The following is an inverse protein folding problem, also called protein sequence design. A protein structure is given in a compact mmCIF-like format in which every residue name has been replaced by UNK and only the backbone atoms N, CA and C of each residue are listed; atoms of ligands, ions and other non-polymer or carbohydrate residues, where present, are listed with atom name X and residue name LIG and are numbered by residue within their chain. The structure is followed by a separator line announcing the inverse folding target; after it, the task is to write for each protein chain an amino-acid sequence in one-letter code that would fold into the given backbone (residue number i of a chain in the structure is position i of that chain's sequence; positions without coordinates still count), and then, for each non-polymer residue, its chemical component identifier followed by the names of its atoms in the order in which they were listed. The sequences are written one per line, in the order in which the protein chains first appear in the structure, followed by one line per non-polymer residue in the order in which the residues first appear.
data_IF_098619284809
#
_entry.id   IF_098619284809
#
_cell.length_a   1.000
_cell.length_b   1.000
_cell.length_c   1.000
_cell.angle_alpha   90.00
_cell.angle_beta   90.00
_cell.angle_gamma   90.00
#
_symmetry.space_group_name_H-M   'P 1'
#
loop_
_entity.id
_entity.type
_entity.pdbx_description
1 polymer ?
#
# COMPACT_ATOMS: atom_id res chain seq x y z
N UNK A 1 -8.38 28.03 -28.59
CA UNK A 1 -9.29 27.30 -27.61
C UNK A 1 -10.21 25.94 -28.06
N UNK A 2 -9.61 24.96 -27.21
CA UNK A 2 -10.28 23.99 -27.17
C UNK A 2 -12.15 23.85 -27.22
N UNK A 3 -12.72 23.16 -28.17
CA UNK A 3 -14.30 23.33 -27.32
C UNK A 3 -14.12 22.01 -26.74
N UNK A 4 -15.30 22.57 -24.99
CA UNK A 4 -15.41 21.73 -24.09
C UNK A 4 -16.65 20.81 -25.00
N UNK A 5 -16.12 19.12 -24.86
CA UNK A 5 -17.33 18.18 -25.83
C UNK A 5 -17.56 17.20 -23.97
N UNK A 6 -19.12 17.26 -24.21
CA UNK A 6 -19.36 16.55 -22.89
C UNK A 6 -18.94 14.82 -23.06
N UNK A 7 -18.41 14.26 -21.49
CA UNK A 7 -18.02 12.99 -22.01
C UNK A 7 -18.90 11.98 -23.04
N UNK A 8 -20.43 12.04 -23.18
CA UNK A 8 -21.45 11.27 -23.92
C UNK A 8 -21.25 11.35 -24.75
N UNK A 9 -20.50 13.00 -25.45
CA UNK A 9 -20.41 13.01 -27.13
C UNK A 9 -18.78 12.65 -27.54
N UNK A 10 -18.01 12.38 -26.46
CA UNK A 10 -16.98 11.86 -27.00
C UNK A 10 -16.53 10.91 -27.84
N UNK A 11 -15.52 10.53 -28.60
CA UNK A 11 -15.86 8.75 -29.49
C UNK A 11 -14.82 8.39 -28.39
N UNK A 12 -15.48 7.31 -28.97
CA UNK A 12 -15.39 5.53 -27.82
C UNK A 12 -13.30 5.67 -27.29
N UNK A 13 -12.69 6.60 -28.61
CA UNK A 13 -11.29 6.41 -28.36
C UNK A 13 -10.66 7.55 -27.37
N UNK A 14 -11.59 9.12 -27.34
CA UNK A 14 -10.82 9.83 -26.62
C UNK A 14 -11.15 9.40 -25.16
N UNK A 15 -12.79 8.97 -24.70
CA UNK A 15 -13.04 8.53 -23.39
C UNK A 15 -12.24 7.26 -22.95
N UNK A 16 -11.45 6.35 -23.57
CA UNK A 16 -10.80 5.48 -23.10
C UNK A 16 -9.32 6.40 -22.98
N UNK A 17 -9.30 7.76 -23.58
CA UNK A 17 -7.61 8.01 -22.99
C UNK A 17 -7.85 8.83 -21.90
N UNK A 18 -8.98 9.02 -21.83
CA UNK A 18 -9.49 9.81 -20.27
C UNK A 18 -9.26 8.73 -18.73
N UNK A 19 -10.22 7.82 -19.20
CA UNK A 19 -10.29 6.67 -18.52
C UNK A 19 -8.71 6.22 -18.10
N UNK A 20 -8.28 6.15 -19.41
CA UNK A 20 -6.67 5.50 -18.98
C UNK A 20 -5.81 6.69 -17.81
N UNK A 21 -6.22 7.99 -18.12
CA UNK A 21 -5.37 9.13 -17.35
C UNK A 21 -5.84 9.34 -15.66
N UNK A 22 -7.32 8.60 -15.80
CA UNK A 22 -7.93 8.54 -14.33
C UNK A 22 -7.13 7.36 -13.75
N UNK A 23 -6.90 6.15 -14.55
CA UNK A 23 -6.63 4.99 -13.65
C UNK A 23 -6.05 4.91 -12.97
N UNK A 24 -4.76 5.59 -13.34
CA UNK A 24 -3.61 5.80 -12.96
C UNK A 24 -3.66 6.86 -11.94
N UNK A 25 -4.38 6.96 -11.07
CA UNK A 25 -4.28 7.83 -10.11
C UNK A 25 -4.01 7.68 -8.41
N UNK A 26 -3.64 6.36 -8.33
CA UNK A 26 -3.25 6.06 -7.29
C UNK A 26 -1.96 6.10 -7.30
N UNK A 27 -1.52 7.48 -6.59
CA UNK A 27 -0.27 8.00 -6.26
C UNK A 27 0.89 7.22 -5.66
N UNK A 28 0.12 6.46 -4.40
CA UNK A 28 0.10 5.20 -3.56
C UNK A 28 -0.49 3.88 -3.37
N UNK A 29 -0.23 2.95 -3.64
CA UNK A 29 -1.42 2.11 -3.39
C UNK A 29 -1.57 1.65 -2.54
N UNK A 30 -2.99 2.01 -1.78
CA UNK A 30 -3.94 1.70 -0.67
C UNK A 30 -2.91 0.26 0.07
N UNK A 31 -2.96 -0.74 -0.42
CA UNK A 31 -2.14 -1.17 0.14
C UNK A 31 -0.43 -1.42 -0.03
N UNK A 32 0.32 -0.38 1.06
CA UNK A 32 1.30 -0.09 1.40
C UNK A 32 2.63 -1.15 2.12
N UNK A 33 1.65 -1.65 3.07
CA UNK A 33 2.16 -3.49 3.98
C UNK A 33 1.96 -4.49 3.31
N UNK A 34 3.25 -5.24 2.92
CA UNK A 34 3.61 -6.61 2.55
C UNK A 34 4.08 -6.67 3.87
N UNK A 35 3.37 -7.68 4.52
CA UNK A 35 3.84 -8.55 5.63
C UNK A 35 4.35 -9.61 5.23
N UNK A 36 5.78 -9.97 5.47
CA UNK A 36 6.62 -11.43 5.69
C UNK A 36 6.10 -12.16 5.87
N UNK A 37 6.20 -13.71 5.36
CA UNK A 37 5.86 -15.10 5.93
C UNK A 37 6.22 -15.25 7.00
N UNK A 38 5.84 -15.57 8.21
CA UNK A 38 6.63 -16.00 9.34
C UNK A 38 7.48 -16.84 9.20
N UNK A 39 7.60 -17.63 8.01
CA UNK A 39 8.68 -18.54 7.37
C UNK A 39 9.90 -17.99 7.27
N UNK A 40 9.94 -16.78 6.48
CA UNK A 40 10.90 -16.25 5.91
C UNK A 40 12.01 -16.02 6.88
N UNK A 41 13.78 -16.47 6.60
CA UNK A 41 14.32 -16.77 7.29
C UNK A 41 15.11 -15.13 7.41
N UNK A 42 15.13 -14.61 8.36
CA UNK A 42 15.73 -12.92 8.64
C UNK A 42 16.49 -12.88 9.77
N UNK A 43 17.90 -12.84 9.52
CA UNK A 43 18.90 -12.72 10.52
C UNK A 43 18.81 -11.52 11.68
N UNK A 44 18.27 -10.36 11.18
CA UNK A 44 17.48 -9.45 12.00
C UNK A 44 16.45 -10.10 12.95
N UNK A 45 15.52 -10.71 12.94
CA UNK A 45 14.17 -11.01 13.53
C UNK A 45 15.24 -11.63 14.82
N UNK A 46 14.41 -10.91 15.88
CA UNK A 46 15.06 -11.54 17.40
C UNK A 46 14.43 -12.79 17.11
N UNK A 47 14.94 -13.55 17.63
CA UNK A 47 14.51 -15.11 18.06
C UNK A 47 13.35 -14.45 19.73
N UNK A 48 12.28 -15.03 19.50
CA UNK A 48 11.35 -14.76 21.36
C UNK A 48 12.03 -15.80 21.70
N UNK A 49 12.76 -16.61 21.86
CA UNK A 49 13.78 -17.36 22.76
C UNK A 49 15.18 -16.84 23.36
N UNK A 50 15.29 -15.51 23.19
CA UNK A 50 16.29 -15.38 23.64
C UNK A 50 15.67 -14.63 25.29
N UNK A 51 15.97 -15.16 26.39
CA UNK A 51 16.13 -14.45 27.67
C UNK A 51 14.27 -13.94 28.14
N UNK A 52 13.75 -15.10 28.65
CA UNK A 52 12.60 -15.09 29.81
C UNK A 52 13.30 -15.56 30.97
N UNK A 53 14.79 -15.27 31.52
CA UNK A 53 15.03 -15.27 32.95
C UNK A 53 15.60 -14.11 33.43
N UNK A 54 14.86 -13.22 34.04
CA UNK A 54 15.77 -12.25 35.22
C UNK A 54 15.82 -10.66 33.93
N UNK A 55 14.50 -9.62 34.62
CA UNK A 55 14.64 -8.62 35.17
C UNK A 55 13.41 -8.38 34.80
N UNK A 56 13.43 -7.78 35.91
CA UNK A 56 11.67 -6.93 36.36
C UNK A 56 11.05 -5.55 35.68
N UNK A 57 9.80 -5.95 35.03
CA UNK A 57 9.43 -4.94 34.46
C UNK A 57 7.65 -4.64 35.55
N UNK A 58 8.39 -4.01 36.39
CA UNK A 58 6.80 -3.66 37.43
C UNK A 58 6.31 -3.06 36.62
N UNK A 59 4.60 -3.19 36.16
CA UNK A 59 3.72 -2.37 35.86
C UNK A 59 3.14 -1.41 36.75
N UNK A 60 4.06 -0.27 36.93
CA UNK A 60 3.24 0.53 37.66
C UNK A 60 1.62 1.42 37.26
N UNK A 61 0.99 0.87 38.29
CA UNK A 61 -0.40 0.70 38.12
C UNK A 61 -0.60 2.49 38.80
#
# INVERSE_FOLDING_TARGET
MKTFVPREKMSKRDRKRLDAERRTLWQFSPVTKVVKSSKVYDRKKQSRNHDTYDAGTVFLY
#
